data_IF_645114795288
#
_entry.id   IF_645114795288
#
_cell.length_a   1.000
_cell.length_b   1.000
_cell.length_c   1.000
_cell.angle_alpha   90.00
_cell.angle_beta   90.00
_cell.angle_gamma   90.00
#
_symmetry.space_group_name_H-M   'P 1'
#
loop_
_entity.id
_entity.type
_entity.pdbx_description
1 polymer ?
#
# COMPACT_ATOMS: atom_id res chain seq x y z
N UNK A 1 39.96 51.56 -36.33
CA UNK A 1 38.18 51.21 -36.29
C UNK A 1 38.05 50.38 -36.36
N UNK A 2 37.09 49.94 -35.62
CA UNK A 2 36.21 48.74 -35.22
C UNK A 2 35.90 47.42 -36.28
N UNK A 3 35.65 46.21 -35.97
CA UNK A 3 35.12 45.67 -34.55
C UNK A 3 35.65 44.64 -34.30
N UNK A 4 36.56 44.67 -32.88
CA UNK A 4 37.02 43.64 -32.31
C UNK A 4 36.35 43.37 -30.76
N UNK A 5 35.41 44.37 -30.77
CA UNK A 5 33.93 44.07 -29.93
C UNK A 5 32.67 43.15 -30.12
N UNK A 6 33.24 41.66 -30.11
CA UNK A 6 31.78 41.25 -30.03
C UNK A 6 32.53 39.27 -29.68
N UNK A 7 33.90 39.19 -28.63
CA UNK A 7 34.04 38.17 -28.66
C UNK A 7 34.92 38.44 -27.28
N UNK A 8 34.19 38.65 -26.34
CA UNK A 8 34.70 39.08 -25.16
C UNK A 8 33.18 38.56 -24.30
N UNK A 9 32.18 37.99 -24.05
CA UNK A 9 31.31 38.10 -23.44
C UNK A 9 31.00 36.18 -22.90
N UNK A 10 32.01 35.35 -23.34
CA UNK A 10 31.94 33.95 -23.43
C UNK A 10 33.04 33.41 -22.85
N UNK A 11 33.69 33.98 -21.53
CA UNK A 11 34.71 33.62 -20.77
C UNK A 11 34.23 33.77 -19.12
N UNK A 12 33.20 33.66 -19.18
CA UNK A 12 32.81 34.35 -17.45
C UNK A 12 32.03 32.96 -16.83
N UNK A 13 32.64 31.94 -16.70
CA UNK A 13 31.56 30.76 -15.68
C UNK A 13 32.99 30.37 -15.49
N UNK A 14 33.18 30.62 -13.85
CA UNK A 14 34.44 29.69 -13.36
C UNK A 14 34.28 28.23 -13.21
N UNK A 15 35.02 27.55 -13.40
CA UNK A 15 35.12 26.14 -13.28
C UNK A 15 35.43 25.76 -11.85
N UNK A 16 34.64 26.29 -10.57
CA UNK A 16 35.13 26.02 -9.13
C UNK A 16 34.77 24.25 -9.04
N UNK A 17 34.92 23.61 -9.30
CA UNK A 17 34.62 21.99 -9.10
C UNK A 17 34.92 22.10 -7.64
N UNK A 18 33.12 22.56 -6.52
CA UNK A 18 33.23 22.79 -5.50
C UNK A 18 33.22 21.44 -4.55
N UNK A 19 34.06 20.58 -4.07
CA UNK A 19 34.38 19.11 -3.82
C UNK A 19 32.50 18.99 -2.53
N UNK A 20 31.71 18.73 -3.78
CA UNK A 20 30.34 18.46 -3.14
C UNK A 20 30.72 17.02 -1.88
N UNK A 21 30.74 17.17 -0.75
CA UNK A 21 30.37 15.71 -0.15
C UNK A 21 29.49 14.50 -0.82
N UNK A 22 29.97 13.77 -1.40
CA UNK A 22 29.05 13.01 -1.73
C UNK A 22 28.57 12.03 -0.71
N UNK A 23 26.84 12.62 -0.59
CA UNK A 23 26.20 12.07 0.76
C UNK A 23 25.70 10.52 0.29
N UNK A 24 26.69 9.41 0.67
CA UNK A 24 26.20 7.84 0.39
C UNK A 24 24.43 7.94 0.87
N UNK A 25 23.52 8.11 -0.01
CA UNK A 25 22.31 7.75 0.18
C UNK A 25 22.35 6.42 0.86
N UNK A 26 22.47 5.85 1.85
CA UNK A 26 22.24 4.88 2.76
C UNK A 26 20.41 4.56 2.61
N UNK A 27 20.30 3.43 1.24
CA UNK A 27 19.05 3.17 1.09
C UNK A 27 18.95 1.95 2.29
N UNK A 28 18.20 2.57 2.98
CA UNK A 28 17.70 1.44 4.28
C UNK A 28 16.70 0.62 3.27
N UNK A 29 16.91 -0.48 2.68
CA UNK A 29 16.07 -1.41 2.07
C UNK A 29 15.89 -1.77 2.82
N UNK A 30 14.34 -1.55 3.76
CA UNK A 30 13.61 -2.58 4.55
C UNK A 30 13.11 -3.94 3.46
N UNK A 31 13.48 -4.46 3.52
CA UNK A 31 13.20 -5.53 2.85
C UNK A 31 12.12 -6.16 2.73
N UNK A 32 11.03 -6.01 2.68
CA UNK A 32 9.49 -6.01 2.85
C UNK A 32 9.94 -7.31 1.52
N UNK A 33 8.77 -8.36 1.64
CA UNK A 33 8.76 -9.56 1.18
C UNK A 33 8.04 -9.23 -0.28
N UNK A 34 8.82 -9.35 -1.35
CA UNK A 34 8.44 -9.08 -2.54
C UNK A 34 6.90 -9.02 -2.75
N UNK A 35 6.01 -8.37 -3.07
CA UNK A 35 4.89 -8.40 -3.50
C UNK A 35 4.03 -9.52 -4.32
N UNK A 36 3.80 -10.76 -4.11
CA UNK A 36 3.45 -11.72 -4.83
C UNK A 36 2.56 -11.76 -6.21
N UNK A 37 1.86 -10.76 -6.05
CA UNK A 37 0.79 -10.61 -6.29
C UNK A 37 1.38 -9.94 -8.26
N UNK A 38 0.26 -10.04 -9.29
CA UNK A 38 0.58 -9.34 -10.58
C UNK A 38 -0.49 -8.16 -11.01
N UNK A 39 -1.64 -8.81 -10.38
CA UNK A 39 -2.80 -7.77 -10.95
C UNK A 39 -3.44 -7.26 -9.95
N UNK A 40 -3.39 -7.67 -8.66
CA UNK A 40 -3.91 -7.39 -7.63
C UNK A 40 -3.56 -6.19 -6.82
N UNK A 41 -3.75 -4.91 -6.89
CA UNK A 41 -2.77 -3.91 -6.35
C UNK A 41 -2.67 -4.24 -4.74
N UNK A 42 -1.66 -3.74 -3.75
CA UNK A 42 -1.99 -3.53 -2.44
C UNK A 42 -3.09 -2.31 -1.82
N UNK A 43 -3.60 -3.23 -1.20
CA UNK A 43 -5.17 -2.84 -0.71
C UNK A 43 -4.82 -1.92 0.63
N UNK A 44 -3.73 -2.52 1.70
CA UNK A 44 -3.63 -1.88 2.70
C UNK A 44 -2.69 -0.67 2.78
N UNK A 45 -3.41 1.02 3.46
CA UNK A 45 -3.34 2.00 3.14
C UNK A 45 -2.09 2.16 4.19
N UNK A 46 -1.29 3.06 4.05
CA UNK A 46 -0.07 3.31 4.98
C UNK A 46 -0.45 4.72 5.45
N UNK A 47 -1.43 5.68 4.86
CA UNK A 47 -2.30 6.73 5.00
C UNK A 47 -3.75 6.46 5.65
N UNK A 48 -4.10 6.72 6.31
CA UNK A 48 -5.29 6.52 6.98
C UNK A 48 -6.40 6.88 6.20
N UNK A 49 -7.54 5.85 5.84
CA UNK A 49 -8.63 6.28 5.00
C UNK A 49 -9.12 7.36 5.43
N UNK A 50 -9.57 8.12 6.76
CA UNK A 50 -9.81 9.32 6.98
C UNK A 50 -10.94 8.91 8.44
N UNK A 51 -10.95 8.13 9.17
CA UNK A 51 -11.61 7.50 10.01
C UNK A 51 -11.74 8.40 11.12
N UNK A 52 -11.79 7.90 12.40
CA UNK A 52 -12.10 9.42 13.67
C UNK A 52 -10.39 9.46 14.25
N UNK A 53 -9.99 8.78 14.16
CA UNK A 53 -8.06 8.84 14.64
C UNK A 53 -7.33 8.91 14.08
N UNK A 54 -6.18 10.05 14.02
CA UNK A 54 -5.21 10.14 13.39
C UNK A 54 -4.04 8.81 13.42
N UNK A 55 -4.84 7.92 14.06
CA UNK A 55 -3.60 6.95 14.37
C UNK A 55 -3.97 5.67 13.49
N UNK A 56 -3.22 5.06 12.79
CA UNK A 56 -3.39 3.62 11.43
C UNK A 56 -2.42 3.05 12.14
N UNK A 57 -2.50 1.88 12.06
CA UNK A 57 -1.43 0.67 12.50
C UNK A 57 -0.74 0.97 10.94
N UNK A 58 0.51 0.48 11.13
CA UNK A 58 1.47 0.28 10.42
C UNK A 58 1.43 -1.68 9.80
N UNK A 59 1.63 -1.96 8.10
CA UNK A 59 2.16 -3.21 7.84
C UNK A 59 2.45 -3.91 8.65
N UNK A 60 3.74 -3.79 9.31
CA UNK A 60 4.92 -4.28 10.26
C UNK A 60 3.84 -4.93 11.46
N UNK A 61 3.09 -3.73 12.26
CA UNK A 61 2.32 -4.00 13.35
C UNK A 61 0.75 -5.09 13.27
N UNK A 62 0.54 -5.07 11.74
CA UNK A 62 -0.80 -6.02 11.65
C UNK A 62 -0.46 -7.08 11.36
N UNK A 63 0.75 -7.51 11.33
CA UNK A 63 1.72 -8.64 10.45
C UNK A 63 0.86 -9.04 9.07
N UNK A 64 0.60 -8.19 8.52
CA UNK A 64 0.09 -7.99 6.88
C UNK A 64 1.04 -9.01 5.83
N UNK A 65 0.80 -9.99 5.54
CA UNK A 65 1.46 -10.83 4.28
C UNK A 65 0.41 -11.22 3.31
N UNK A 66 0.78 -10.94 2.23
CA UNK A 66 -0.06 -11.13 0.35
C UNK A 66 0.53 -12.70 0.07
N UNK A 67 -0.63 -13.38 -0.29
CA UNK A 67 0.36 -14.69 -0.58
C UNK A 67 -0.90 -14.92 -1.83
N UNK A 68 -0.23 -15.87 -2.91
CA UNK A 68 -0.75 -15.98 -3.98
C UNK A 68 -0.60 -17.74 -3.59
N UNK A 69 -2.07 -17.95 -4.13
CA UNK A 69 -2.57 -18.97 -4.13
C UNK A 69 -3.43 -19.00 -2.71
N UNK A 70 -4.07 -20.38 -2.33
CA UNK A 70 -5.26 -20.59 -1.29
C UNK A 70 -4.32 -20.48 -0.39
N UNK A 71 -4.86 -19.78 0.85
CA UNK A 71 -4.36 -19.63 2.41
C UNK A 71 -4.53 -20.98 3.18
N UNK A 72 -3.78 -21.23 3.87
CA UNK A 72 -3.94 -22.77 4.65
C UNK A 72 -4.70 -22.22 5.50
N UNK A 73 -5.66 -23.30 5.86
CA UNK A 73 -6.85 -22.91 6.83
C UNK A 73 -7.97 -21.93 6.48
N UNK A 74 -7.74 -21.40 5.34
CA UNK A 74 -8.92 -21.19 4.55
C UNK A 74 -9.06 -21.54 2.88
N UNK A 75 -10.38 -21.98 3.22
CA UNK A 75 -10.84 -23.10 2.00
C UNK A 75 -11.32 -22.19 0.75
N UNK A 76 -10.49 -20.92 0.44
CA UNK A 76 -11.40 -19.87 -0.58
C UNK A 76 -10.40 -19.49 -1.26
N UNK A 77 -10.46 -19.17 -2.65
CA UNK A 77 -9.53 -18.75 -3.95
C UNK A 77 -9.00 -20.16 -4.26
N UNK A 78 -8.03 -19.70 -5.56
CA UNK A 78 -7.69 -20.49 -6.15
C UNK A 78 -6.21 -20.44 -5.95
N UNK A 79 -4.96 -21.30 -6.90
CA UNK A 79 -3.90 -20.68 -7.34
C UNK A 79 -3.90 -19.72 -7.84
N UNK A 80 -4.70 -18.78 -8.69
CA UNK A 80 -4.66 -17.42 -9.80
C UNK A 80 -5.35 -16.92 -8.62
N UNK A 81 -5.16 -16.64 -6.94
CA UNK A 81 -6.04 -15.59 -6.16
C UNK A 81 -4.97 -14.94 -5.27
N UNK A 82 -4.48 -13.41 -5.32
CA UNK A 82 -4.14 -13.12 -4.25
C UNK A 82 -4.59 -13.02 -3.23
N UNK A 83 -4.20 -13.42 -2.30
CA UNK A 83 -4.90 -13.67 -0.67
C UNK A 83 -3.96 -12.89 0.84
N UNK A 84 -4.43 -12.12 1.46
CA UNK A 84 -4.17 -11.82 2.40
C UNK A 84 -4.77 -11.84 3.64
N UNK A 85 -3.94 -12.26 4.64
CA UNK A 85 -4.62 -11.95 5.91
C UNK A 85 -3.91 -11.36 7.34
N UNK A 86 -4.67 -10.18 7.52
CA UNK A 86 -3.78 -9.56 8.68
C UNK A 86 -5.20 -9.28 10.09
N UNK A 87 -4.44 -9.21 11.41
CA UNK A 87 -4.78 -8.47 12.63
C UNK A 87 -4.66 -7.49 12.65
N UNK A 88 -5.59 -6.56 13.50
CA UNK A 88 -5.64 -5.63 14.00
C UNK A 88 -5.11 -5.35 15.51
N UNK A 89 -4.21 -4.68 15.91
CA UNK A 89 -3.78 -4.69 16.97
C UNK A 89 -4.71 -3.65 18.08
N UNK A 90 -4.69 -4.37 19.25
CA UNK A 90 -5.61 -3.67 20.34
C UNK A 90 -5.52 -2.07 20.15
N UNK A 91 -6.71 -1.92 20.50
CA UNK A 91 -7.57 -0.17 20.28
C UNK A 91 -7.56 0.24 19.40
N UNK A 92 -7.02 -0.73 17.64
CA UNK A 92 -7.56 -0.45 16.49
C UNK A 92 -8.82 -1.24 15.84
N UNK A 93 -9.56 -0.74 15.22
CA UNK A 93 -9.99 -1.49 14.27
C UNK A 93 -10.33 -1.61 12.53
N UNK A 94 -10.64 -2.68 11.79
CA UNK A 94 -10.52 -2.39 10.80
C UNK A 94 -11.19 -1.21 10.08
N UNK A 95 -10.75 -0.82 8.99
CA UNK A 95 -11.74 0.43 8.26
C UNK A 95 -11.25 -0.06 6.87
N UNK A 96 -12.62 -0.59 6.07
CA UNK A 96 -12.41 -1.09 4.84
C UNK A 96 -13.49 0.27 3.63
N UNK A 97 -12.72 0.56 2.76
CA UNK A 97 -13.16 1.63 1.73
C UNK A 97 -14.06 0.40 0.25
N UNK A 98 -15.11 0.61 0.78
CA UNK A 98 -15.70 0.16 -0.28
C UNK A 98 -15.89 1.19 -1.90
N UNK A 99 -15.50 0.39 -3.01
CA UNK A 99 -15.18 1.19 -4.44
C UNK A 99 -16.81 1.75 -5.11
N UNK A 100 -18.12 1.46 -4.42
CA UNK A 100 -19.27 2.20 -5.04
C UNK A 100 -19.46 3.24 -4.49
N UNK A 101 -19.42 3.49 -3.10
CA UNK A 101 -19.92 4.37 -2.77
C UNK A 101 -18.47 5.36 -2.14
N UNK A 102 -17.84 5.11 -2.01
CA UNK A 102 -15.91 5.51 -1.31
C UNK A 102 -16.37 5.21 0.35
N UNK A 103 -17.67 5.12 0.67
CA UNK A 103 -17.71 5.11 2.49
C UNK A 103 -16.38 3.88 2.89
N UNK A 104 -16.31 4.17 3.88
CA UNK A 104 -15.13 3.67 5.32
C UNK A 104 -16.25 3.32 5.98
N UNK A 105 -16.20 1.32 6.14
CA UNK A 105 -17.27 1.00 7.37
C UNK A 105 -15.97 0.24 8.18
N UNK A 106 -16.74 0.50 9.35
CA UNK A 106 -15.82 -0.68 10.70
C UNK A 106 -15.57 -2.24 10.33
N UNK A 107 -14.94 -3.06 10.14
CA UNK A 107 -14.74 -4.45 9.94
C UNK A 107 -14.25 -5.13 11.53
N UNK A 108 -14.59 -6.54 11.10
CA UNK A 108 -13.44 -7.41 12.24
C UNK A 108 -12.60 -7.22 12.61
N UNK A 109 -11.55 -7.25 13.54
CA UNK A 109 -10.33 -7.01 14.28
C UNK A 109 -9.54 -7.82 12.85
N UNK A 110 -9.65 -9.31 12.70
CA UNK A 110 -9.03 -10.32 11.70
C UNK A 110 -9.66 -9.96 10.19
N UNK A 111 -9.08 -9.24 9.44
CA UNK A 111 -9.35 -9.24 8.15
C UNK A 111 -9.10 -10.24 7.06
N UNK A 112 -9.55 -10.54 6.50
CA UNK A 112 -9.28 -11.72 5.11
C UNK A 112 -10.18 -11.40 3.99
N UNK A 113 -8.84 -10.81 3.01
CA UNK A 113 -9.05 -9.90 1.65
C UNK A 113 -8.47 -11.43 0.63
N UNK A 114 -9.54 -11.50 -0.81
CA UNK A 114 -8.52 -12.24 -1.57
C UNK A 114 -8.75 -11.45 -2.85
N UNK A 115 -8.27 -11.53 -3.67
CA UNK A 115 -8.20 -10.59 -5.18
C UNK A 115 -7.66 -12.13 -6.13
N UNK A 116 -8.61 -11.77 -7.03
CA UNK A 116 -8.88 -12.69 -8.48
C UNK A 116 -7.33 -11.92 -9.25
N UNK A 117 -6.20 -12.68 -9.36
CA UNK A 117 -5.48 -12.68 -10.80
C UNK A 117 -5.56 -12.61 -12.58
N UNK A 118 -6.91 -13.28 -12.47
CA UNK A 118 -7.38 -13.67 -13.69
C UNK A 118 -9.06 -13.53 -14.07
N UNK A 119 -9.45 -13.76 -14.88
CA UNK A 119 -10.82 -13.90 -14.90
C UNK A 119 -11.43 -12.38 -15.11
N UNK A 120 -12.75 -12.24 -15.26
CA UNK A 120 -13.30 -11.23 -15.14
C UNK A 120 -13.59 -10.08 -14.45
N UNK A 121 -12.79 -10.62 -13.01
CA UNK A 121 -13.20 -9.97 -11.79
C UNK A 121 -11.13 -9.72 -11.64
N UNK A 122 -10.83 -9.91 -12.52
CA UNK A 122 -9.17 -9.77 -12.48
C UNK A 122 -8.77 -8.22 -11.98
N UNK A 123 -8.09 -8.15 -10.48
CA UNK A 123 -7.45 -7.02 -9.90
C UNK A 123 -9.02 -6.49 -8.96
N UNK A 124 -10.34 -7.04 -9.22
CA UNK A 124 -10.64 -6.78 -7.96
C UNK A 124 -10.47 -7.56 -6.28
N UNK A 125 -10.50 -6.84 -5.23
CA UNK A 125 -10.70 -7.16 -3.99
C UNK A 125 -11.63 -7.40 -3.60
N UNK A 126 -11.96 -8.74 -2.34
CA UNK A 126 -12.76 -8.63 -1.35
C UNK A 126 -12.65 -9.20 -0.62
N UNK A 127 -13.64 -8.68 0.60
CA UNK A 127 -12.84 -9.19 1.80
C UNK A 127 -14.45 -10.07 2.44
N UNK A 128 -14.58 -10.73 3.85
CA UNK A 128 -15.07 -11.65 4.04
C UNK A 128 -14.67 -12.81 4.89
N UNK A 129 -15.58 -13.97 5.45
CA UNK A 129 -15.38 -15.11 5.96
C UNK A 129 -16.38 -16.05 5.42
N UNK A 130 -16.08 -16.46 4.35
CA UNK A 130 -17.18 -17.88 3.93
C UNK A 130 -17.20 -18.82 4.81
N UNK A 131 -18.15 -19.74 4.23
CA UNK A 131 -19.44 -19.51 3.53
C UNK A 131 -20.33 -18.73 4.10
N UNK A 132 -20.26 -17.85 5.00
CA UNK A 132 -21.39 -16.88 6.17
C UNK A 132 -21.64 -15.84 5.19
N UNK A 133 -20.72 -15.32 4.73
CA UNK A 133 -21.43 -13.92 4.32
C UNK A 133 -20.58 -13.57 2.46
N UNK A 134 -21.89 -12.73 2.34
CA UNK A 134 -21.14 -12.53 0.65
C UNK A 134 -20.13 -11.84 0.21
N UNK A 135 -19.07 -11.55 -0.18
CA UNK A 135 -18.24 -11.30 -0.65
C UNK A 135 -18.27 -9.97 -1.10
N UNK A 136 -18.01 -8.86 -0.33
CA UNK A 136 -17.68 -7.36 -0.17
C UNK A 136 -16.78 -7.05 -0.96
N UNK A 137 -16.76 -6.40 -1.95
CA UNK A 137 -15.66 -5.45 -2.71
C UNK A 137 -14.93 -4.40 -2.23
N UNK A 138 -13.92 -4.38 -1.98
CA UNK A 138 -12.90 -3.26 -1.20
C UNK A 138 -11.95 -2.80 -2.07
N UNK A 139 -11.78 -1.77 -1.93
CA UNK A 139 -10.49 -0.64 -2.67
C UNK A 139 -9.32 -0.53 -1.82
N UNK A 140 -9.48 -0.85 -0.51
CA UNK A 140 -8.39 -0.42 0.48
C UNK A 140 -8.95 -1.12 1.90
N UNK A 141 -8.19 -0.91 2.74
CA UNK A 141 -8.37 -1.50 4.11
C UNK A 141 -7.16 -0.81 4.82
N UNK A 142 -7.32 -0.75 6.22
CA UNK A 142 -6.77 -0.42 7.36
C UNK A 142 -7.18 -0.79 8.39
N UNK A 143 -6.17 -0.91 9.68
CA UNK A 143 -6.51 -0.64 10.84
C UNK A 143 -6.22 0.14 11.48
N UNK A 144 -7.68 0.82 12.36
CA UNK A 144 -7.46 2.34 12.85
C UNK A 144 -7.76 2.69 14.16
N UNK A 145 -7.12 3.18 14.89
CA UNK A 145 -7.61 3.62 16.40
C UNK A 145 -8.80 3.82 16.95
N UNK A 146 -10.29 3.38 17.77
CA UNK A 146 -10.98 3.24 18.31
C UNK A 146 -10.65 4.65 19.25
N UNK A 147 -11.38 5.45 18.60
CA UNK A 147 -11.80 6.46 19.60
C UNK A 147 -12.80 6.01 20.55
N UNK A 148 -12.54 6.21 21.87
CA UNK A 148 -13.33 5.44 22.82
C UNK A 148 -13.75 7.10 23.44
N UNK A 149 -15.45 7.14 22.98
CA UNK A 149 -15.97 8.02 23.43
C UNK A 149 -16.37 7.75 25.36
#
# INVERSE_FOLDING_TARGET
MWPVILILVVLSVGFSIACLPTQTVVTTTTTAAPYPCSVCPMIYGSGCLGGATDVCATVAEVGLSYTLGVIAGYGFGDSNTCSTIFSCPLGTTSQVKLPITGTILPGPSLVIAWCQETGTNAGTWYYGIPPLSTPVEIVATQCQGIVSG
#
